data_IF_758202906501
#
_entry.id   IF_758202906501
#
_cell.length_a   1.000
_cell.length_b   1.000
_cell.length_c   1.000
_cell.angle_alpha   90.00
_cell.angle_beta   90.00
_cell.angle_gamma   90.00
#
_symmetry.space_group_name_H-M   'P 1'
#
loop_
_entity.id
_entity.type
_entity.pdbx_description
1 polymer ?
#
# COMPACT_ATOMS: atom_id res chain seq x y z
N UNK A 1 -59.97 -8.83 10.28
CA UNK A 1 -58.83 -9.64 10.01
C UNK A 1 -57.73 -9.43 9.51
N UNK A 2 -57.11 -8.79 9.86
CA UNK A 2 -55.70 -7.87 9.84
C UNK A 2 -54.69 -8.63 10.79
N UNK A 3 -53.61 -9.63 10.87
CA UNK A 3 -52.39 -8.75 10.84
C UNK A 3 -51.33 -10.15 10.12
N UNK A 4 -51.20 -10.09 9.04
CA UNK A 4 -50.22 -11.28 8.41
C UNK A 4 -49.22 -10.65 7.35
N UNK A 5 -49.03 -9.28 7.59
CA UNK A 5 -48.14 -8.47 6.70
C UNK A 5 -46.42 -7.79 7.10
N UNK A 6 -46.67 -7.81 8.65
CA UNK A 6 -45.74 -7.35 10.01
C UNK A 6 -44.72 -8.50 10.06
N UNK A 7 -44.73 -9.98 9.29
CA UNK A 7 -43.88 -11.25 9.59
C UNK A 7 -42.71 -11.40 8.68
N UNK A 8 -42.85 -10.61 7.33
CA UNK A 8 -42.15 -10.68 6.05
C UNK A 8 -40.87 -9.71 5.65
N UNK A 9 -40.83 -8.59 6.94
CA UNK A 9 -39.82 -7.56 6.81
C UNK A 9 -38.93 -7.45 7.95
N UNK A 10 -39.20 -8.56 8.42
CA UNK A 10 -37.95 -9.07 9.56
C UNK A 10 -37.08 -10.11 9.29
N UNK A 11 -37.23 -10.98 8.07
CA UNK A 11 -36.33 -11.57 7.74
C UNK A 11 -35.24 -10.83 6.45
N UNK A 12 -35.33 -10.10 6.24
CA UNK A 12 -34.92 -9.24 5.28
C UNK A 12 -33.38 -8.66 5.83
N UNK A 13 -33.58 -7.80 7.24
CA UNK A 13 -32.34 -7.30 7.99
C UNK A 13 -31.38 -8.40 8.44
N UNK A 14 -31.67 -9.62 8.55
CA UNK A 14 -30.65 -11.01 9.37
C UNK A 14 -29.63 -11.19 8.91
N UNK A 15 -29.93 -11.24 6.77
CA UNK A 15 -29.45 -11.61 5.96
C UNK A 15 -27.54 -11.25 5.44
N UNK A 16 -28.19 -9.48 5.91
CA UNK A 16 -27.26 -8.37 5.74
C UNK A 16 -26.19 -8.79 6.47
N UNK A 17 -26.27 -8.76 7.97
CA UNK A 17 -25.18 -8.88 8.72
C UNK A 17 -24.03 -9.60 8.79
N UNK A 18 -25.24 -11.18 8.35
CA UNK A 18 -24.29 -12.86 8.10
C UNK A 18 -23.63 -12.78 7.07
N UNK A 19 -23.27 -11.91 5.68
CA UNK A 19 -22.77 -12.23 4.84
C UNK A 19 -22.04 -11.17 5.00
N UNK A 20 -21.82 -10.26 5.95
CA UNK A 20 -20.58 -9.26 6.09
C UNK A 20 -19.45 -9.87 6.74
N UNK A 21 -19.81 -10.61 7.42
CA UNK A 21 -18.94 -11.09 8.36
C UNK A 21 -17.88 -12.38 7.39
N UNK A 22 -16.73 -11.67 6.65
CA UNK A 22 -15.64 -12.85 6.57
C UNK A 22 -15.28 -13.78 7.25
N UNK A 23 -15.31 -15.04 6.96
CA UNK A 23 -14.64 -15.65 7.98
C UNK A 23 -13.32 -15.20 8.41
N UNK A 24 -12.90 -14.55 9.70
CA UNK A 24 -11.49 -14.83 9.51
C UNK A 24 -10.60 -16.40 9.33
N UNK A 25 -9.87 -15.83 8.31
CA UNK A 25 -9.28 -17.22 8.16
C UNK A 25 -8.67 -17.76 9.07
N UNK A 26 -9.25 -19.23 9.62
CA UNK A 26 -8.29 -19.51 10.67
C UNK A 26 -7.33 -20.37 10.22
N UNK A 27 -5.97 -19.51 9.41
CA UNK A 27 -5.03 -20.17 8.86
C UNK A 27 -3.99 -19.81 9.78
N UNK A 28 -3.04 -20.75 10.20
CA UNK A 28 -1.72 -20.41 11.56
C UNK A 28 -1.28 -19.35 11.01
N UNK A 29 -0.89 -17.76 11.19
CA UNK A 29 -0.07 -17.07 11.19
C UNK A 29 0.76 -18.04 11.61
N UNK A 30 1.57 -18.25 10.76
CA UNK A 30 3.10 -18.72 11.46
C UNK A 30 3.92 -17.64 11.83
N UNK A 31 4.10 -17.65 13.55
CA UNK A 31 4.46 -16.30 14.16
C UNK A 31 5.83 -15.84 13.47
N UNK A 32 6.85 -16.76 12.75
CA UNK A 32 7.67 -16.70 12.31
C UNK A 32 8.04 -15.91 10.75
N UNK A 33 7.04 -15.75 11.02
CA UNK A 33 6.75 -15.54 9.10
C UNK A 33 5.57 -14.72 8.91
N UNK A 34 5.23 -13.48 8.37
CA UNK A 34 6.62 -13.14 7.80
C UNK A 34 7.53 -12.22 8.55
N UNK A 35 9.35 -12.68 8.63
CA UNK A 35 10.23 -12.19 9.73
C UNK A 35 10.47 -10.68 9.26
N UNK A 36 10.16 -9.69 10.33
CA UNK A 36 10.17 -8.48 10.21
C UNK A 36 11.36 -8.15 10.21
N UNK A 37 12.47 -7.70 8.89
CA UNK A 37 13.75 -7.05 8.67
C UNK A 37 13.82 -5.73 9.68
N UNK A 38 15.42 -5.99 9.71
CA UNK A 38 15.54 -4.31 9.77
C UNK A 38 15.56 -3.12 9.57
N UNK A 39 14.94 -2.28 9.73
CA UNK A 39 14.41 -1.22 8.51
C UNK A 39 15.45 -0.37 8.12
N UNK A 40 16.56 -0.64 8.44
CA UNK A 40 17.34 0.31 8.07
C UNK A 40 18.80 -0.31 7.10
N UNK A 41 18.28 -1.64 7.09
CA UNK A 41 19.21 -2.57 6.10
C UNK A 41 18.07 -2.44 5.22
N UNK A 42 16.90 -2.49 5.27
CA UNK A 42 15.80 -2.24 4.01
C UNK A 42 15.89 -0.89 3.76
N UNK A 43 16.05 0.29 4.25
CA UNK A 43 15.54 1.84 3.43
C UNK A 43 17.32 1.60 2.87
N UNK A 44 18.50 0.58 3.08
CA UNK A 44 19.96 0.52 2.20
C UNK A 44 19.93 0.31 1.08
N UNK A 45 19.11 -1.57 1.23
CA UNK A 45 18.58 -1.73 -0.10
C UNK A 45 17.82 -1.42 -1.15
N UNK A 46 17.01 -0.42 -0.71
CA UNK A 46 15.56 0.73 -1.16
C UNK A 46 16.73 1.19 -2.08
N UNK A 47 17.63 2.33 -1.53
CA UNK A 47 18.49 3.33 -2.14
C UNK A 47 19.59 3.03 -2.78
N UNK A 48 19.94 1.05 -2.58
CA UNK A 48 20.72 -0.02 -4.18
C UNK A 48 19.82 0.21 -5.21
N UNK A 49 18.47 0.30 -5.29
CA UNK A 49 17.56 -0.01 -6.08
C UNK A 49 17.71 1.38 -7.14
N UNK A 50 17.36 2.18 -6.26
CA UNK A 50 17.20 3.56 -6.65
C UNK A 50 18.26 4.08 -7.37
N UNK A 51 19.46 3.97 -6.84
CA UNK A 51 20.50 4.00 -7.20
C UNK A 51 21.04 3.00 -9.10
N UNK A 52 20.35 2.19 -9.13
CA UNK A 52 20.01 1.15 -10.15
C UNK A 52 19.13 2.07 -11.33
N UNK A 53 18.64 3.28 -10.84
CA UNK A 53 17.23 3.65 -11.81
C UNK A 53 16.49 3.14 -11.91
N UNK A 54 15.98 1.91 -10.79
CA UNK A 54 14.65 1.22 -10.69
C UNK A 54 13.42 2.28 -10.67
N UNK A 55 13.28 3.63 -9.25
CA UNK A 55 12.48 4.46 -9.29
C UNK A 55 12.54 5.13 -10.17
N UNK A 56 11.14 5.54 -11.10
CA UNK A 56 10.89 6.16 -12.25
C UNK A 56 9.47 6.73 -11.76
N UNK A 57 9.70 7.86 -12.18
CA UNK A 57 8.50 8.36 -12.00
C UNK A 57 7.67 9.16 -12.79
N UNK A 58 6.75 9.38 -13.82
CA UNK A 58 6.12 9.42 -15.32
C UNK A 58 7.52 9.32 -16.48
N UNK A 59 8.31 8.56 -16.05
CA UNK A 59 9.28 8.08 -17.17
C UNK A 59 10.50 9.10 -16.57
N UNK A 60 10.63 9.56 -15.48
CA UNK A 60 11.53 10.37 -15.06
C UNK A 60 12.49 9.82 -13.93
N UNK A 61 13.55 9.33 -13.93
CA UNK A 61 14.34 8.81 -12.70
C UNK A 61 14.94 9.70 -11.77
N UNK A 62 14.36 9.02 -10.56
CA UNK A 62 14.61 9.89 -9.39
C UNK A 62 15.31 9.39 -8.68
N UNK A 63 16.68 10.45 -8.23
CA UNK A 63 17.80 9.43 -7.72
C UNK A 63 17.84 9.49 -6.57
N UNK A 64 18.63 9.00 -5.37
CA UNK A 64 19.08 9.24 -4.07
C UNK A 64 18.60 10.43 -3.19
N UNK A 65 19.31 11.99 -4.51
CA UNK A 65 19.78 12.91 -3.68
C UNK A 65 17.97 13.41 -3.35
N UNK A 66 17.14 13.42 -4.58
CA UNK A 66 16.03 13.95 -4.59
C UNK A 66 14.97 13.22 -3.46
N UNK A 67 15.24 12.37 -2.78
CA UNK A 67 14.13 11.92 -2.03
C UNK A 67 14.67 11.57 -0.31
N UNK A 68 14.05 11.59 0.81
CA UNK A 68 13.93 11.35 1.90
C UNK A 68 13.19 9.91 2.41
N UNK A 69 13.61 8.51 2.42
CA UNK A 69 12.75 7.81 2.99
C UNK A 69 12.11 7.95 4.75
N UNK A 70 11.01 7.87 5.01
CA UNK A 70 10.93 8.54 6.31
C UNK A 70 9.66 6.99 6.61
N UNK A 71 9.66 6.00 5.94
CA UNK A 71 8.30 5.08 6.93
C UNK A 71 8.74 3.93 6.00
N UNK A 72 8.72 3.04 6.61
CA UNK A 72 8.66 1.51 5.98
C UNK A 72 7.54 0.74 6.52
N UNK A 73 6.65 0.03 5.63
CA UNK A 73 5.50 -0.47 5.98
C UNK A 73 5.47 -1.92 5.37
N UNK A 74 5.43 -2.68 6.82
CA UNK A 74 5.05 -4.18 6.31
C UNK A 74 3.90 -4.70 5.83
N UNK A 75 3.13 -4.64 4.61
CA UNK A 75 2.21 -5.18 4.29
C UNK A 75 1.82 -6.76 4.10
N UNK A 76 0.72 -6.95 4.84
CA UNK A 76 0.31 -8.76 4.71
C UNK A 76 -0.96 -8.91 3.90
N UNK A 77 -0.56 -9.27 2.48
CA UNK A 77 -2.17 -9.70 1.98
C UNK A 77 -2.59 -10.51 2.66
N UNK A 78 -3.70 -10.59 2.86
CA UNK A 78 -4.61 -11.84 3.16
C UNK A 78 -5.15 -12.90 2.33
N UNK A 79 -5.28 -12.23 0.82
CA UNK A 79 -5.53 -13.27 -0.89
C UNK A 79 -4.38 -14.45 -0.11
N UNK A 80 -3.34 -13.69 -0.67
CA UNK A 80 -1.92 -15.04 -1.13
C UNK A 80 -1.16 -14.94 0.10
N UNK A 81 -1.03 -14.20 1.08
CA UNK A 81 -0.21 -14.85 2.44
C UNK A 81 1.31 -14.21 2.11
N UNK A 82 1.42 -13.34 0.85
CA UNK A 82 2.93 -12.50 0.99
C UNK A 82 2.40 -11.34 2.06
N UNK A 83 3.60 -11.08 1.97
CA UNK A 83 4.31 -9.99 2.74
C UNK A 83 4.73 -9.20 1.52
N UNK A 84 4.57 -7.83 1.54
CA UNK A 84 5.08 -6.65 0.89
C UNK A 84 5.56 -5.55 1.63
N UNK A 85 7.06 -5.36 1.25
CA UNK A 85 7.47 -4.45 1.92
C UNK A 85 7.44 -3.38 0.77
N UNK A 86 6.91 -1.70 1.46
CA UNK A 86 6.76 -0.73 1.25
C UNK A 86 7.69 0.68 1.65
N UNK A 87 8.15 0.81 1.16
CA UNK A 87 9.33 2.45 1.39
C UNK A 87 8.63 3.92 1.05
N UNK A 88 8.27 4.31 1.67
CA UNK A 88 7.31 5.90 1.64
C UNK A 88 8.53 6.81 1.83
N UNK A 89 8.79 7.71 0.73
CA UNK A 89 9.68 8.68 0.39
C UNK A 89 9.46 9.68 0.72
N UNK A 90 9.55 11.21 1.39
CA UNK A 90 9.22 12.45 0.52
C UNK A 90 10.25 13.01 -0.39
N UNK A 91 9.82 13.39 -1.59
CA UNK A 91 10.20 14.13 -2.46
C UNK A 91 11.14 15.56 -2.15
N UNK A 92 12.66 15.58 -1.91
CA UNK A 92 13.31 17.12 -1.55
C UNK A 92 12.71 18.30 -2.27
N UNK A 93 12.12 17.82 -3.58
CA UNK A 93 11.32 19.47 -4.25
C UNK A 93 9.90 18.36 -4.94
N UNK A 94 9.44 19.04 -4.94
CA UNK A 94 7.59 18.40 -5.41
C UNK A 94 8.07 18.36 -7.36
N UNK A 95 7.07 17.50 -7.69
CA UNK A 95 7.56 17.07 -8.91
C UNK A 95 5.76 17.37 -9.54
N UNK A 96 6.22 18.12 -10.81
CA UNK A 96 5.29 18.57 -11.28
C UNK A 96 4.08 17.06 -11.71
N UNK A 97 2.68 17.00 -12.19
CA UNK A 97 2.05 15.93 -12.89
C UNK A 97 1.82 16.60 -13.90
N UNK A 98 2.19 15.66 -15.04
CA UNK A 98 2.24 15.75 -16.36
C UNK A 98 0.96 16.35 -16.74
N UNK A 99 0.54 16.93 -17.93
CA UNK A 99 -1.11 17.70 -18.15
C UNK A 99 -1.83 18.08 -16.84
N UNK A 100 -1.47 18.39 -15.98
CA UNK A 100 -1.71 18.78 -14.49
C UNK A 100 -1.11 20.26 -13.92
N UNK A 101 -1.64 20.90 -13.55
CA UNK A 101 -1.42 22.65 -13.29
C UNK A 101 -1.86 22.45 -11.65
N UNK A 102 -2.88 22.11 -11.23
CA UNK A 102 -3.03 22.55 -9.91
C UNK A 102 -2.66 21.22 -9.00
N UNK A 103 -1.85 20.68 -8.97
CA UNK A 103 -1.25 19.57 -8.38
C UNK A 103 0.45 18.73 -8.30
N UNK A 104 0.27 19.03 -7.69
CA UNK A 104 2.16 18.59 -7.23
C UNK A 104 1.84 17.04 -6.77
N UNK A 105 3.41 15.64 -7.11
CA UNK A 105 3.50 14.99 -6.21
C UNK A 105 4.66 15.54 -5.29
N UNK A 106 4.36 15.01 -4.12
CA UNK A 106 5.21 15.29 -2.76
C UNK A 106 5.78 14.10 -2.18
N UNK A 107 5.81 12.99 -2.34
CA UNK A 107 5.86 11.76 -2.36
C UNK A 107 5.92 10.62 -3.53
N UNK A 108 6.72 10.01 -2.70
CA UNK A 108 6.48 8.44 -3.68
C UNK A 108 6.81 7.23 -2.09
N UNK A 109 6.01 5.98 -2.81
CA UNK A 109 6.45 4.49 -2.19
C UNK A 109 6.58 4.10 -3.15
N UNK A 110 7.46 3.00 -3.01
CA UNK A 110 8.23 2.14 -3.89
C UNK A 110 7.54 0.20 -3.04
N UNK A 111 7.50 -0.22 -3.57
CA UNK A 111 7.21 -1.48 -3.14
C UNK A 111 8.99 -2.63 -3.47
N UNK A 112 9.10 -3.20 -2.45
CA UNK A 112 10.45 -3.46 -2.53
C UNK A 112 10.44 -5.49 -2.40
N UNK A 113 10.03 -6.05 -3.48
CA UNK A 113 10.57 -7.73 -3.45
C UNK A 113 12.11 -7.67 -3.79
N UNK A 114 12.61 -9.25 -3.11
CA UNK A 114 14.01 -9.76 -3.60
C UNK A 114 14.71 -8.89 -4.32
N UNK A 115 15.35 -7.57 -3.74
CA UNK A 115 16.22 -6.61 -3.45
C UNK A 115 15.84 -5.51 -4.61
N UNK A 116 14.52 -5.40 -5.49
CA UNK A 116 13.95 -4.75 -6.41
C UNK A 116 12.99 -3.84 -6.22
N UNK A 117 12.58 -2.74 -7.04
CA UNK A 117 11.27 -1.85 -7.03
C UNK A 117 10.20 -2.62 -7.97
N UNK A 118 9.23 -3.36 -7.82
CA UNK A 118 8.25 -3.86 -8.34
C UNK A 118 7.30 -3.07 -9.13
N UNK A 119 6.38 -2.06 -7.64
CA UNK A 119 5.58 -1.32 -7.77
C UNK A 119 5.82 0.01 -7.29
N UNK A 120 5.18 1.28 -8.30
CA UNK A 120 5.68 2.51 -7.42
C UNK A 120 4.15 3.46 -7.30
N UNK A 121 4.11 4.47 -6.29
CA UNK A 121 2.68 4.98 -6.54
C UNK A 121 3.64 6.41 -5.91
N UNK A 122 2.69 7.28 -6.83
CA UNK A 122 3.24 9.29 -6.64
C UNK A 122 2.06 9.30 -5.55
N UNK A 123 2.14 9.89 -4.61
CA UNK A 123 1.49 10.57 -3.67
C UNK A 123 1.06 12.31 -4.07
N UNK A 124 0.32 12.56 -4.67
CA UNK A 124 -0.49 13.58 -5.28
C UNK A 124 -1.37 14.61 -4.52
N UNK A 125 -0.63 15.82 -4.52
CA UNK A 125 -1.52 16.79 -3.29
C UNK A 125 -1.95 18.30 -4.07
N UNK A 126 -3.10 18.66 -4.12
CA UNK A 126 -3.54 20.15 -4.80
C UNK A 126 -2.48 21.04 -4.23
N UNK A 127 -2.60 21.80 -5.14
CA UNK A 127 -1.41 23.33 -4.94
C UNK A 127 -2.04 24.13 -3.76
#
# INVERSE_FOLDING_TARGET
MKPVFALMLLCAAGLDAALASVPVPRHLINPDTPRIEDPDALVERYLEAVDRGELQVFGRKIGRAMIVPVRVEYVYELSDRAMRIKVYSNLVQPLAVPGQNDCQILGVSAVMEDGVITEIESHVWLK
#
